data_IF_433468242672
#
_entry.id   IF_433468242672
#
_cell.length_a   1.000
_cell.length_b   1.000
_cell.length_c   1.000
_cell.angle_alpha   90.00
_cell.angle_beta   90.00
_cell.angle_gamma   90.00
#
_symmetry.space_group_name_H-M   'P 1'
#
loop_
_entity.id
_entity.type
_entity.pdbx_description
1 polymer ?
#
# COMPACT_ATOMS: atom_id res chain seq x y z
N UNK A 1 -7.65 -15.15 17.18
CA UNK A 1 -6.46 -14.92 17.81
C UNK A 1 -5.55 -15.01 16.18
N UNK A 2 -6.25 -15.01 15.06
CA UNK A 2 -5.38 -15.41 13.82
C UNK A 2 -5.07 -14.23 12.06
N UNK A 3 -4.48 -14.10 11.51
CA UNK A 3 -4.72 -13.45 10.65
C UNK A 3 -3.09 -12.49 10.47
N UNK A 4 -2.99 -11.79 11.67
CA UNK A 4 -2.23 -10.61 11.36
C UNK A 4 -1.22 -10.58 10.81
N UNK A 5 -0.24 -11.74 10.80
CA UNK A 5 1.10 -12.22 10.14
C UNK A 5 1.04 -12.44 8.56
N UNK A 6 0.12 -12.67 8.18
CA UNK A 6 -0.11 -13.42 6.29
C UNK A 6 0.36 -12.20 5.60
N UNK A 7 -0.36 -11.40 5.60
CA UNK A 7 -0.77 -9.99 5.27
C UNK A 7 0.49 -9.22 4.28
N UNK A 8 1.29 -9.05 5.90
CA UNK A 8 2.38 -8.20 5.92
C UNK A 8 3.72 -9.17 5.73
N UNK A 9 3.99 -10.39 5.70
CA UNK A 9 4.72 -11.39 4.92
C UNK A 9 4.45 -11.38 3.60
N UNK A 10 3.58 -11.91 3.03
CA UNK A 10 2.86 -11.61 2.22
C UNK A 10 3.36 -10.37 0.97
N UNK A 11 3.27 -8.95 1.79
CA UNK A 11 2.90 -8.09 1.18
C UNK A 11 5.10 -7.92 0.91
N UNK A 12 6.04 -8.48 1.75
CA UNK A 12 7.56 -8.50 2.31
C UNK A 12 8.25 -9.84 1.40
N UNK A 13 7.30 -10.70 1.15
CA UNK A 13 8.10 -11.70 0.26
C UNK A 13 7.23 -12.41 -0.40
N UNK A 14 5.95 -11.66 -1.38
CA UNK A 14 5.43 -12.33 -1.75
C UNK A 14 5.37 -11.40 -3.74
N UNK A 15 6.55 -11.06 -3.91
CA UNK A 15 6.80 -10.77 -5.04
C UNK A 15 7.32 -11.81 -6.28
N UNK A 16 7.54 -11.69 -7.38
CA UNK A 16 7.69 -12.52 -8.16
C UNK A 16 9.58 -12.76 -7.77
N UNK A 17 10.29 -12.35 -7.27
CA UNK A 17 11.55 -12.41 -6.87
C UNK A 17 11.52 -12.99 -5.54
N UNK A 18 10.65 -12.92 -4.78
CA UNK A 18 10.59 -13.49 -3.20
C UNK A 18 10.88 -12.03 -2.26
N UNK A 19 10.60 -10.87 -3.15
CA UNK A 19 10.89 -9.74 -2.14
C UNK A 19 9.58 -8.58 -2.23
N UNK A 20 9.68 -7.43 -1.79
CA UNK A 20 8.48 -6.94 -1.69
C UNK A 20 7.53 -6.62 -2.30
N UNK A 21 5.83 -6.71 -2.58
CA UNK A 21 5.50 -6.83 -3.15
C UNK A 21 5.33 -5.02 -3.77
N UNK A 22 5.57 -4.50 -4.98
CA UNK A 22 5.35 -3.25 -5.10
C UNK A 22 3.96 -2.60 -6.40
N UNK A 23 3.82 -1.88 -5.72
CA UNK A 23 2.54 -1.37 -6.42
C UNK A 23 2.69 -0.23 -7.35
N UNK A 24 2.05 -0.17 -8.44
CA UNK A 24 1.63 1.31 -9.15
C UNK A 24 0.91 2.52 -8.60
N UNK A 25 1.42 3.62 -8.94
CA UNK A 25 0.33 4.82 -8.20
C UNK A 25 -1.41 4.58 -8.69
N UNK A 26 -1.48 3.83 -9.60
CA UNK A 26 -2.75 3.67 -10.35
C UNK A 26 -3.71 2.54 -9.37
N UNK A 27 -2.75 1.23 -9.21
CA UNK A 27 -3.41 0.11 -7.98
C UNK A 27 -3.34 0.97 -6.58
N UNK A 28 -2.41 1.60 -5.93
CA UNK A 28 -2.32 2.03 -4.62
C UNK A 28 -3.81 2.86 -4.74
N UNK A 29 -4.27 3.49 -5.97
CA UNK A 29 -5.37 4.62 -5.86
C UNK A 29 -6.42 3.74 -5.45
N UNK A 30 -6.16 3.01 -6.73
CA UNK A 30 -7.50 1.45 -6.92
C UNK A 30 -8.14 1.11 -5.67
N UNK A 31 -6.66 1.03 -4.58
CA UNK A 31 -6.73 -0.15 -3.16
C UNK A 31 -7.62 1.30 -1.84
N UNK A 32 -7.11 2.16 -1.95
CA UNK A 32 -7.67 3.25 -1.28
C UNK A 32 -8.84 3.84 -1.66
N UNK A 33 -9.74 3.65 -2.87
CA UNK A 33 -10.82 3.58 -3.26
C UNK A 33 -11.94 2.54 -2.61
N UNK A 34 -11.40 1.28 -2.58
CA UNK A 34 -11.71 -0.03 -1.93
C UNK A 34 -11.96 0.36 -0.43
N UNK A 35 -10.88 1.05 0.22
CA UNK A 35 -11.24 1.24 2.03
C UNK A 35 -11.90 2.47 1.96
N UNK A 36 -12.65 3.31 1.13
CA UNK A 36 -13.14 4.51 1.07
C UNK A 36 -12.64 5.55 0.76
N UNK A 37 -11.39 5.78 0.94
CA UNK A 37 -10.78 6.99 0.33
C UNK A 37 -11.05 7.40 -0.81
N UNK A 38 -11.56 8.35 -0.99
CA UNK A 38 -12.39 8.52 -2.69
C UNK A 38 -12.33 9.80 -3.05
N UNK A 39 -11.25 10.70 -2.38
CA UNK A 39 -10.96 12.14 -2.64
C UNK A 39 -9.87 12.70 -3.13
N UNK A 40 -8.92 13.21 -4.47
CA UNK A 40 -7.32 13.42 -4.45
C UNK A 40 -6.47 13.61 -3.22
N UNK A 41 -7.85 14.53 -2.83
CA UNK A 41 -7.04 14.78 -1.25
C UNK A 41 -6.56 14.13 -0.16
N UNK A 42 -7.21 12.70 0.02
CA UNK A 42 -7.01 11.65 0.51
C UNK A 42 -5.79 11.14 0.38
N UNK A 43 -5.65 10.90 -1.20
CA UNK A 43 -4.46 9.84 -1.84
C UNK A 43 -3.27 10.87 -1.26
N UNK A 44 -3.32 12.12 -1.90
CA UNK A 44 -2.58 13.13 -1.53
C UNK A 44 -2.09 13.12 0.11
N UNK A 45 -2.77 12.93 1.09
CA UNK A 45 -2.70 12.72 2.51
C UNK A 45 -1.36 11.47 2.72
N UNK A 46 -2.19 10.44 1.93
CA UNK A 46 -1.16 9.15 2.13
C UNK A 46 0.22 9.14 0.99
N UNK A 47 0.14 9.80 0.24
CA UNK A 47 1.53 9.94 -0.52
C UNK A 47 2.57 10.88 0.26
N UNK A 48 1.81 11.98 0.96
CA UNK A 48 3.05 12.85 1.49
C UNK A 48 3.12 12.28 2.59
N UNK A 49 3.15 11.37 3.59
CA UNK A 49 2.73 10.49 4.79
C UNK A 49 4.02 9.56 4.96
N UNK A 50 3.77 8.47 3.66
CA UNK A 50 4.65 7.79 3.22
C UNK A 50 6.02 8.13 2.70
N UNK A 51 5.97 9.45 2.24
CA UNK A 51 7.18 10.27 1.42
C UNK A 51 7.20 10.02 -0.06
N UNK A 52 6.15 9.30 -0.28
CA UNK A 52 6.33 8.48 -1.42
C UNK A 52 5.48 9.05 -2.96
N UNK A 53 5.47 10.46 -3.03
CA UNK A 53 4.63 11.61 -3.68
C UNK A 53 5.65 11.51 -5.05
N UNK A 54 6.75 11.31 -5.43
CA UNK A 54 7.72 11.58 -6.91
C UNK A 54 7.71 10.26 -7.37
N UNK A 55 7.63 8.77 -6.58
CA UNK A 55 7.37 7.56 -7.37
C UNK A 55 6.49 6.87 -7.71
N UNK A 56 6.60 6.42 -8.65
CA UNK A 56 5.46 5.09 -9.32
C UNK A 56 5.81 3.53 -8.87
N UNK A 57 6.28 3.64 -7.75
CA UNK A 57 6.72 1.91 -6.83
C UNK A 57 6.44 2.45 -5.39
N UNK A 58 5.34 1.88 -4.75
CA UNK A 58 4.89 1.82 -3.39
C UNK A 58 4.61 -0.04 -2.72
N UNK A 59 5.64 0.09 -1.90
CA UNK A 59 5.52 -0.61 -1.00
C UNK A 59 4.24 -1.48 -0.66
N UNK A 60 3.44 -2.51 -0.78
CA UNK A 60 2.17 -2.96 -0.44
C UNK A 60 1.92 -2.49 0.56
N UNK A 61 3.04 -3.19 1.62
CA UNK A 61 2.87 -3.40 3.71
C UNK A 61 2.73 -1.61 3.83
N UNK A 62 3.84 -0.25 2.65
CA UNK A 62 3.27 0.91 3.32
C UNK A 62 1.89 1.47 3.30
N UNK A 63 0.83 0.58 2.13
CA UNK A 63 -0.13 1.22 2.23
C UNK A 63 -1.15 0.55 2.88
N UNK A 64 -0.86 -1.03 3.68
CA UNK A 64 -1.70 -1.67 4.53
C UNK A 64 -1.32 -1.25 5.58
N UNK A 65 -0.24 -0.59 6.17
CA UNK A 65 0.29 -0.16 6.92
C UNK A 65 -0.56 1.19 7.26
N UNK A 66 -0.89 1.93 6.12
CA UNK A 66 -1.52 3.05 6.40
C UNK A 66 -3.03 3.07 6.58
N UNK A 67 -3.76 1.90 5.86
CA UNK A 67 -4.55 1.58 5.81
C UNK A 67 -5.26 0.65 7.62
N UNK A 68 -4.19 0.82 8.57
CA UNK A 68 -4.27 0.24 10.12
C UNK A 68 -4.88 -1.26 9.62
N UNK A 69 -3.88 -2.16 8.72
CA UNK A 69 -4.30 -3.80 8.58
C UNK A 69 -2.86 -4.00 9.29
#
# INVERSE_FOLDING_TARGET
>A
MYEYSDVYDECENGGPDGGAVILSRIQVISLLKQHGHLTPQQWMTFFREAGLTLVNAYPAAAVFRWLNY
#
